data_IF_779369060983
#
_entry.id   IF_779369060983
#
_cell.length_a   1.000
_cell.length_b   1.000
_cell.length_c   1.000
_cell.angle_alpha   90.00
_cell.angle_beta   90.00
_cell.angle_gamma   90.00
#
_symmetry.space_group_name_H-M   'P 1'
#
loop_
_entity.id
_entity.type
_entity.pdbx_description
1 polymer ?
#
# COMPACT_ATOMS: atom_id res chain seq x y z
N UNK A 1 -10.76 -41.12 -25.40
CA UNK A 1 -9.53 -40.14 -25.68
C UNK A 1 -9.77 -39.19 -24.74
N UNK A 2 -8.91 -39.03 -23.74
CA UNK A 2 -8.47 -38.18 -23.09
C UNK A 2 -7.82 -36.60 -23.98
N UNK A 3 -8.26 -35.65 -24.31
CA UNK A 3 -8.29 -34.97 -25.13
C UNK A 3 -6.83 -33.89 -24.14
N UNK A 4 -5.59 -33.55 -24.80
CA UNK A 4 -4.45 -33.17 -24.74
C UNK A 4 -4.81 -31.73 -23.51
N UNK A 5 -4.73 -30.78 -22.30
CA UNK A 5 -4.61 -30.06 -22.25
C UNK A 5 -3.99 -29.12 -22.85
N UNK A 6 -4.22 -27.87 -24.16
CA UNK A 6 -3.60 -26.66 -24.47
C UNK A 6 -2.72 -25.66 -23.91
N UNK A 7 -1.34 -25.88 -23.69
CA UNK A 7 -0.65 -25.08 -23.00
C UNK A 7 -1.25 -23.52 -23.11
N UNK A 8 -1.62 -22.54 -22.20
CA UNK A 8 -1.99 -21.29 -22.22
C UNK A 8 -1.59 -20.69 -22.95
N UNK A 9 -1.64 -19.75 -23.79
CA UNK A 9 -0.11 -18.85 -24.85
C UNK A 9 -0.13 -17.75 -23.65
N UNK A 10 1.78 -17.18 -24.17
CA UNK A 10 2.11 -16.34 -23.16
C UNK A 10 0.93 -14.98 -23.16
N UNK A 11 0.04 -14.47 -23.83
CA UNK A 11 -0.80 -13.76 -23.66
C UNK A 11 -1.53 -13.90 -22.75
N UNK A 12 -2.82 -15.08 -22.68
CA UNK A 12 -3.35 -15.86 -21.84
C UNK A 12 -2.57 -15.73 -20.46
N UNK A 13 -1.31 -16.30 -19.90
CA UNK A 13 -0.63 -16.17 -18.96
C UNK A 13 -0.91 -14.35 -18.44
N UNK A 14 -0.04 -13.83 -19.21
CA UNK A 14 0.27 -12.47 -18.90
C UNK A 14 -1.44 -11.73 -18.70
N UNK A 15 -2.56 -11.70 -19.30
CA UNK A 15 -3.52 -11.68 -19.27
C UNK A 15 -4.23 -12.32 -17.55
N UNK A 16 -3.84 -13.71 -17.55
CA UNK A 16 -4.17 -14.15 -15.92
C UNK A 16 -3.56 -13.54 -14.80
N UNK A 17 -2.34 -12.99 -14.98
CA UNK A 17 -1.24 -12.67 -14.14
C UNK A 17 -2.23 -11.49 -14.04
N UNK A 18 -2.28 -10.23 -14.90
CA UNK A 18 -3.09 -9.00 -14.28
C UNK A 18 -4.12 -9.13 -13.70
N UNK A 19 -5.22 -10.12 -14.04
CA UNK A 19 -6.34 -10.11 -13.40
C UNK A 19 -5.73 -10.84 -11.93
N UNK A 20 -5.39 -11.90 -11.59
CA UNK A 20 -4.74 -12.38 -10.03
C UNK A 20 -4.30 -11.09 -9.71
N UNK A 21 -2.88 -9.83 -10.04
CA UNK A 21 -2.39 -9.67 -9.44
C UNK A 21 -3.20 -7.90 -9.24
N UNK A 22 -3.72 -7.91 -9.81
CA UNK A 22 -4.99 -6.30 -9.75
C UNK A 22 -5.68 -6.47 -8.36
N UNK A 23 -5.88 -5.77 -7.19
CA UNK A 23 -5.97 -5.18 -6.23
C UNK A 23 -7.81 -5.40 -7.14
N UNK A 24 -8.98 -6.00 -5.77
CA UNK A 24 -10.09 -5.83 -5.62
C UNK A 24 -10.78 -4.43 -5.29
N UNK A 25 -9.55 -3.59 -4.54
CA UNK A 25 -10.04 -2.26 -4.15
C UNK A 25 -9.33 -1.46 -4.81
N UNK A 26 -9.84 -0.22 -5.20
CA UNK A 26 -9.01 1.17 -5.93
C UNK A 26 -8.12 1.55 -4.66
N UNK A 27 -6.73 1.83 -5.12
CA UNK A 27 -6.09 2.71 -4.52
C UNK A 27 -6.60 4.20 -4.46
N UNK A 28 -5.88 5.11 -3.65
CA UNK A 28 -6.09 6.36 -3.70
C UNK A 28 -5.98 7.04 -5.33
N UNK A 29 -4.42 6.55 -5.23
CA UNK A 29 -4.00 7.05 -7.09
C UNK A 29 -4.74 6.91 -7.89
N UNK A 30 -5.33 5.74 -8.10
CA UNK A 30 -6.54 5.02 -8.97
C UNK A 30 -7.69 6.20 -9.22
N UNK A 31 -8.36 6.82 -7.76
CA UNK A 31 -9.19 7.39 -7.52
C UNK A 31 -8.86 9.06 -8.16
N UNK A 32 -7.99 9.10 -7.87
CA UNK A 32 -7.27 10.62 -8.32
C UNK A 32 -7.33 10.83 -10.14
N UNK A 33 -6.57 8.96 -10.43
CA UNK A 33 -6.59 9.12 -11.79
C UNK A 33 -7.92 8.96 -12.72
N UNK A 34 -8.56 8.56 -12.31
CA UNK A 34 -10.19 8.38 -12.64
C UNK A 34 -11.06 9.66 -12.72
N UNK A 35 -10.68 10.59 -11.47
CA UNK A 35 -11.13 12.49 -11.85
C UNK A 35 -10.71 12.73 -12.64
N UNK A 36 -8.65 13.28 -13.27
CA UNK A 36 -8.57 13.55 -13.51
C UNK A 36 -9.07 13.16 -15.28
N UNK A 37 -8.54 12.05 -15.56
CA UNK A 37 -8.68 11.05 -16.67
C UNK A 37 -10.44 11.77 -17.40
N UNK A 38 -11.28 11.91 -16.27
CA UNK A 38 -12.68 12.00 -16.50
C UNK A 38 -12.97 13.52 -16.80
N UNK A 39 -12.64 14.33 -16.00
CA UNK A 39 -12.60 15.94 -16.39
C UNK A 39 -11.78 16.50 -17.86
N UNK A 40 -10.26 15.42 -18.05
CA UNK A 40 -9.75 16.06 -19.44
C UNK A 40 -10.86 15.16 -20.51
N UNK A 41 -11.57 14.20 -20.17
CA UNK A 41 -11.97 13.61 -21.54
C UNK A 41 -13.50 14.71 -21.78
N UNK A 42 -14.00 15.44 -20.30
CA UNK A 42 -15.02 16.26 -20.78
C UNK A 42 -14.60 17.61 -21.27
N UNK A 43 -13.93 18.14 -20.74
CA UNK A 43 -13.28 19.61 -21.66
C UNK A 43 -12.90 19.04 -23.04
N UNK A 44 -12.55 17.94 -23.48
CA UNK A 44 -12.85 17.29 -25.13
C UNK A 44 -13.85 17.00 -25.58
N UNK A 45 -15.02 17.55 -24.43
CA UNK A 45 -16.67 17.29 -25.30
C UNK A 45 -16.68 15.91 -25.60
N UNK A 46 -16.06 14.88 -24.77
CA UNK A 46 -16.26 13.36 -25.16
C UNK A 46 -17.70 13.02 -24.64
N UNK A 47 -18.92 12.85 -25.16
CA UNK A 47 -20.07 12.25 -24.74
C UNK A 47 -20.34 11.17 -24.12
N UNK A 48 -18.95 10.37 -23.90
CA UNK A 48 -19.19 9.33 -23.05
C UNK A 48 -17.55 9.11 -22.57
N UNK A 49 -17.34 10.31 -21.69
CA UNK A 49 -16.19 10.41 -20.52
C UNK A 49 -15.69 8.74 -19.90
N UNK A 50 -17.13 9.18 -19.20
CA UNK A 50 -17.21 7.82 -18.08
C UNK A 50 -16.50 6.35 -18.65
N UNK A 51 -17.19 6.07 -19.92
CA UNK A 51 -17.13 4.68 -20.13
C UNK A 51 -15.52 4.53 -20.90
N UNK A 52 -15.48 6.25 -21.66
CA UNK A 52 -13.85 6.23 -22.43
C UNK A 52 -12.35 5.83 -21.09
N UNK A 53 -12.97 6.57 -20.47
CA UNK A 53 -12.54 6.16 -18.39
C UNK A 53 -12.04 5.33 -17.97
N UNK A 54 -13.03 4.65 -18.28
CA UNK A 54 -13.42 3.11 -17.55
C UNK A 54 -12.72 2.39 -18.67
N UNK A 55 -12.31 2.66 -19.68
CA UNK A 55 -12.12 1.36 -20.84
C UNK A 55 -10.40 1.83 -20.67
N UNK A 56 -9.70 2.89 -20.60
CA UNK A 56 -8.76 3.12 -20.45
C UNK A 56 -7.89 3.37 -19.02
N UNK A 57 -8.69 3.03 -17.85
CA UNK A 57 -8.10 2.62 -16.61
C UNK A 57 -8.38 1.15 -16.39
N UNK A 58 -9.18 0.71 -16.84
CA UNK A 58 -9.46 -0.36 -17.30
C UNK A 58 -10.17 -1.17 -16.11
N UNK A 59 -10.98 -0.15 -15.41
CA UNK A 59 -11.87 -0.19 -14.32
C UNK A 59 -13.44 -0.56 -14.71
N UNK A 60 -13.95 -0.40 -13.90
CA UNK A 60 -15.54 -1.00 -13.79
C UNK A 60 -16.41 0.66 -14.45
N UNK A 61 -17.07 0.91 -14.84
CA UNK A 61 -17.92 1.86 -15.45
C UNK A 61 -18.72 2.45 -14.46
N UNK A 62 -19.30 2.06 -13.83
CA UNK A 62 -20.29 2.36 -12.64
C UNK A 62 -19.53 3.03 -11.42
N UNK A 63 -17.92 2.04 -10.56
CA UNK A 63 -17.35 2.70 -10.18
C UNK A 63 -16.52 4.24 -10.73
N UNK A 64 -16.43 4.58 -11.70
CA UNK A 64 -15.89 5.59 -12.19
C UNK A 64 -17.35 6.73 -12.16
N UNK A 65 -18.12 6.45 -12.85
CA UNK A 65 -19.07 7.06 -12.53
C UNK A 65 -20.02 7.64 -10.63
N UNK A 66 -19.44 6.67 -10.05
CA UNK A 66 -19.65 7.13 -8.46
C UNK A 66 -18.59 7.58 -8.00
N UNK A 67 -17.24 7.46 -8.25
CA UNK A 67 -15.94 8.13 -7.71
C UNK A 67 -16.32 9.59 -8.55
N UNK A 68 -17.13 9.94 -10.01
CA UNK A 68 -16.69 11.33 -10.18
C UNK A 68 -17.86 11.72 -9.72
N UNK A 69 -19.51 11.32 -9.60
CA UNK A 69 -20.79 11.94 -9.11
C UNK A 69 -20.37 12.25 -7.08
N UNK A 70 -19.49 11.07 -6.63
CA UNK A 70 -19.27 11.86 -4.96
C UNK A 70 -18.32 13.14 -5.34
N UNK A 71 -17.18 13.10 -5.76
CA UNK A 71 -16.16 14.50 -6.11
C UNK A 71 -17.51 15.43 -6.74
N UNK A 72 -18.05 15.52 -7.59
CA UNK A 72 -19.04 16.71 -7.93
C UNK A 72 -19.47 17.01 -7.06
N UNK A 73 -20.49 15.96 -6.01
CA UNK A 73 -21.20 16.54 -5.02
C UNK A 73 -20.77 17.16 -3.71
N UNK A 74 -19.63 16.51 -3.38
CA UNK A 74 -19.07 16.93 -2.14
C UNK A 74 -17.00 17.00 -2.12
N UNK A 75 -17.02 17.58 -3.83
CA UNK A 75 -15.53 17.68 -3.56
C UNK A 75 -14.65 17.04 -2.87
N UNK A 76 -15.08 15.71 -2.64
CA UNK A 76 -14.29 14.67 -2.10
C UNK A 76 -14.65 12.99 -2.21
N UNK A 77 -13.82 12.23 -2.27
CA UNK A 77 -14.26 10.35 -2.47
C UNK A 77 -14.12 9.65 -1.23
N UNK A 78 -15.30 9.03 -0.81
CA UNK A 78 -15.60 8.52 0.24
C UNK A 78 -14.98 6.84 -0.03
N UNK A 79 -14.50 6.67 -1.52
CA UNK A 79 -14.05 5.14 -1.94
C UNK A 79 -12.51 4.68 -0.89
N UNK A 80 -12.87 4.23 0.37
CA UNK A 80 -12.30 3.97 1.05
C UNK A 80 -10.38 3.73 0.78
N UNK A 81 -9.89 4.26 0.30
CA UNK A 81 -8.37 3.99 0.06
C UNK A 81 -7.91 2.88 0.76
N UNK A 82 -7.98 1.24 0.36
CA UNK A 82 -7.36 0.47 1.65
C UNK A 82 -5.53 1.34 1.60
N UNK A 83 -5.34 1.35 3.15
CA UNK A 83 -4.26 1.38 3.45
C UNK A 83 -3.37 0.20 2.56
N UNK A 84 -1.98 1.03 2.55
CA UNK A 84 -0.51 0.47 1.69
C UNK A 84 -0.50 -1.16 2.83
N UNK A 85 -0.50 -2.07 2.21
CA UNK A 85 0.24 -3.61 3.04
C UNK A 85 1.34 -2.99 3.18
N UNK A 86 1.09 -2.86 4.88
CA UNK A 86 2.08 -2.43 6.13
C UNK A 86 3.64 -3.61 5.58
N UNK A 87 4.88 -3.03 4.83
CA UNK A 87 5.77 -3.66 4.88
C UNK A 87 6.90 -3.63 5.52
N UNK A 88 6.31 -3.71 6.79
CA UNK A 88 7.21 -3.86 8.11
C UNK A 88 7.23 -5.34 8.11
N UNK A 89 7.97 -6.26 7.13
CA UNK A 89 8.82 -7.42 7.50
C UNK A 89 10.34 -6.47 7.68
N UNK A 90 10.29 -6.11 8.46
CA UNK A 90 11.76 -6.32 9.50
C UNK A 90 12.53 -7.70 8.94
N UNK A 91 12.95 -7.58 8.44
CA UNK A 91 14.17 -8.75 8.77
C UNK A 91 14.12 -8.88 10.15
N UNK A 92 14.17 -9.28 10.98
CA UNK A 92 14.89 -9.01 12.39
C UNK A 92 15.90 -10.37 11.93
N UNK A 93 17.25 -9.81 11.66
CA UNK A 93 18.52 -10.52 11.64
C UNK A 93 18.84 -11.31 13.15
N UNK A 94 18.76 -12.57 13.17
CA UNK A 94 19.76 -13.02 14.40
C UNK A 94 21.10 -12.23 15.07
N UNK A 95 20.71 -11.62 16.07
CA UNK A 95 21.89 -11.03 16.72
C UNK A 95 22.30 -11.88 17.64
N UNK A 96 23.66 -12.28 17.08
CA UNK A 96 24.54 -13.37 17.73
C UNK A 96 25.17 -12.24 18.90
N UNK A 97 24.68 -12.70 19.95
CA UNK A 97 25.43 -12.49 21.76
C UNK A 97 26.97 -13.21 21.67
N UNK A 98 27.65 -12.22 21.15
CA UNK A 98 29.18 -13.33 21.01
C UNK A 98 29.70 -12.99 22.69
N UNK A 99 29.76 -13.75 23.31
CA UNK A 99 30.60 -14.49 24.88
C UNK A 99 31.74 -13.64 25.19
N UNK A 100 31.68 -12.77 25.99
CA UNK A 100 32.77 -12.30 26.45
C UNK A 100 32.88 -12.46 27.99
N UNK A 101 33.77 -13.36 28.64
CA UNK A 101 33.70 -13.44 30.55
C UNK A 101 34.61 -12.97 29.99
N UNK A 102 34.89 -12.29 31.57
CA UNK A 102 35.95 -11.27 31.97
C UNK A 102 35.56 -11.58 33.57
N UNK A 103 36.18 -12.64 34.58
CA UNK A 103 36.28 -12.12 35.88
C UNK A 103 37.46 -11.31 36.05
N UNK A 104 37.09 -10.61 37.05
CA UNK A 104 37.43 -10.07 38.19
C UNK A 104 37.24 -9.41 39.55
N UNK A 105 36.96 -10.18 40.90
CA UNK A 105 36.62 -9.68 42.11
C UNK A 105 37.15 -8.43 42.23
N UNK A 106 36.88 -7.27 43.21
CA UNK A 106 36.81 -6.77 44.71
C UNK A 106 36.11 -5.93 45.22
N UNK A 107 35.26 -5.96 46.04
CA UNK A 107 35.22 -5.37 47.36
C UNK A 107 35.38 -3.74 47.62
N UNK A 108 34.46 -2.91 48.15
CA UNK A 108 34.33 -1.98 49.73
C UNK A 108 33.57 -1.51 49.00
N UNK A 109 32.65 -2.17 50.40
CA UNK A 109 32.07 -1.48 51.83
C UNK A 109 31.71 0.11 52.23
N UNK A 110 30.65 0.34 52.69
CA UNK A 110 29.66 1.55 53.08
C UNK A 110 30.98 2.23 53.20
N UNK A 111 30.80 3.94 52.81
CA UNK A 111 30.74 5.28 54.13
C UNK A 111 30.53 6.43 52.81
N UNK A 112 29.37 6.54 53.12
CA UNK A 112 28.59 8.22 52.59
C UNK A 112 28.21 8.81 54.11
N UNK A 113 29.21 9.38 54.25
CA UNK A 113 28.91 10.88 55.72
C UNK A 113 30.09 11.92 55.12
N UNK A 114 29.43 13.15 54.55
CA UNK A 114 29.88 14.08 54.77
C UNK A 114 29.16 14.98 55.76
N UNK A 115 29.88 15.27 57.03
CA UNK A 115 29.69 16.13 57.82
C UNK A 115 30.04 17.54 57.65
N UNK A 116 29.48 19.10 57.73
CA UNK A 116 30.06 20.08 57.57
C UNK A 116 29.59 20.71 56.35
N UNK A 117 29.33 22.58 56.71
CA UNK A 117 28.94 23.46 57.37
C UNK A 117 28.48 24.70 57.07
N UNK A 118 27.64 25.68 57.68
CA UNK A 118 27.33 26.76 57.87
C UNK A 118 27.00 27.76 56.44
N UNK A 119 25.83 28.27 56.47
CA UNK A 119 25.60 29.51 56.78
C UNK A 119 24.72 30.03 57.67
#
# INVERSE_FOLDING_TARGET
MPSEPTQPSDVDRAIAFVKRSRSRYVTQNEILDMIIVNVTLRQDNATASTRTTARLLRRNPQLVQQVWKEFVEKGSTTTKPQAPRDMSLRTRLPVTSDQFDTESQSSTQAAYRPSHVRS
#
